data_IF_569254891494
#
_entry.id   IF_569254891494
#
_cell.length_a   1.000
_cell.length_b   1.000
_cell.length_c   1.000
_cell.angle_alpha   90.00
_cell.angle_beta   90.00
_cell.angle_gamma   90.00
#
_symmetry.space_group_name_H-M   'P 1'
#
loop_
_entity.id
_entity.type
_entity.pdbx_description
1 polymer ?
#
# COMPACT_ATOMS: atom_id res chain seq x y z
N UNK A 1 12.66 -5.90 -10.96
CA UNK A 1 12.27 -5.40 -9.43
C UNK A 1 10.55 -4.42 -9.55
N UNK A 2 10.02 -5.60 -9.13
CA UNK A 2 8.39 -4.14 -8.71
C UNK A 2 8.50 -3.54 -7.85
N UNK A 3 7.62 -2.59 -7.40
CA UNK A 3 7.49 -1.83 -6.51
C UNK A 3 6.86 -2.99 -5.22
N UNK A 4 5.58 -3.75 -5.76
CA UNK A 4 5.07 -4.72 -4.53
C UNK A 4 6.24 -5.70 -4.14
N UNK A 5 7.10 -5.99 -4.94
CA UNK A 5 8.28 -7.35 -4.52
C UNK A 5 9.38 -6.33 -3.50
N UNK A 6 9.23 -4.53 -3.46
CA UNK A 6 10.26 -4.01 -2.59
C UNK A 6 9.29 -4.28 -1.52
N UNK A 7 8.59 -3.92 -1.69
CA UNK A 7 7.12 -3.45 -0.43
C UNK A 7 7.37 -4.55 0.61
N UNK A 8 6.77 -5.97 0.11
CA UNK A 8 6.79 -7.14 0.63
C UNK A 8 8.53 -7.52 1.43
N UNK A 9 9.46 -6.96 0.62
CA UNK A 9 11.06 -7.61 1.64
C UNK A 9 11.15 -6.30 2.28
N UNK A 10 10.34 -5.11 2.26
CA UNK A 10 10.40 -3.99 3.61
C UNK A 10 9.41 -4.42 5.09
N UNK A 11 8.41 -5.41 4.55
CA UNK A 11 7.31 -6.05 5.62
C UNK A 11 8.25 -6.98 5.96
N UNK A 12 9.03 -7.92 5.41
CA UNK A 12 9.70 -9.19 6.61
C UNK A 12 10.99 -8.77 7.10
N UNK A 13 11.35 -7.44 6.16
CA UNK A 13 12.52 -6.61 7.50
C UNK A 13 11.73 -6.35 8.92
N UNK A 14 10.72 -5.52 8.65
CA UNK A 14 9.86 -4.62 9.87
C UNK A 14 9.62 -6.11 10.56
N UNK A 15 9.11 -7.22 10.58
CA UNK A 15 8.31 -8.25 11.37
C UNK A 15 9.40 -8.98 11.95
N UNK A 16 10.53 -9.37 11.10
CA UNK A 16 11.64 -10.78 11.72
C UNK A 16 12.62 -10.07 11.43
N UNK A 17 13.04 -8.88 11.08
CA UNK A 17 14.82 -8.96 11.54
C UNK A 17 14.76 -7.49 12.39
N UNK A 18 14.17 -6.51 12.45
CA UNK A 18 13.87 -5.34 13.41
C UNK A 18 13.61 -5.88 14.67
N UNK A 19 13.20 -6.31 15.12
CA UNK A 19 12.85 -6.44 16.54
C UNK A 19 13.75 -7.15 17.45
N UNK A 20 14.70 -8.22 16.52
CA UNK A 20 15.97 -9.04 16.94
C UNK A 20 16.83 -7.74 17.04
N UNK A 21 17.20 -7.07 16.38
CA UNK A 21 18.01 -6.08 16.02
C UNK A 21 17.94 -4.82 17.34
N UNK A 22 17.26 -4.11 18.13
CA UNK A 22 16.92 -2.97 18.38
C UNK A 22 17.15 -4.16 19.96
N UNK A 23 17.45 -5.63 20.09
CA UNK A 23 17.88 -5.50 21.34
C UNK A 23 19.04 -6.29 21.83
N UNK A 24 20.21 -5.37 20.62
CA UNK A 24 21.50 -4.76 21.03
C UNK A 24 22.89 -6.07 21.06
N UNK A 25 22.60 -6.53 19.55
CA UNK A 25 23.57 -7.07 18.80
C UNK A 25 24.55 -6.22 18.55
N UNK A 26 26.11 -5.79 18.95
CA UNK A 26 26.44 -4.75 17.98
C UNK A 26 27.52 -5.96 17.05
N UNK A 27 27.29 -6.67 16.43
CA UNK A 27 27.84 -7.23 14.94
C UNK A 27 27.27 -6.86 14.27
N UNK A 28 27.92 -6.30 12.86
CA UNK A 28 27.96 -6.17 11.54
C UNK A 28 26.79 -7.26 11.24
N UNK A 29 25.53 -6.69 10.46
CA UNK A 29 24.75 -7.85 9.80
C UNK A 29 24.95 -8.37 8.38
N UNK A 30 25.33 -9.94 8.55
CA UNK A 30 25.86 -10.16 6.81
C UNK A 30 24.62 -11.09 6.22
N UNK A 31 24.76 -10.52 5.36
CA UNK A 31 23.52 -10.23 4.35
C UNK A 31 23.62 -10.94 2.78
N UNK A 32 23.19 -12.18 2.51
CA UNK A 32 23.47 -12.89 1.13
C UNK A 32 22.15 -12.33 0.39
N UNK A 33 22.00 -12.06 -0.74
CA UNK A 33 21.38 -11.70 -1.97
C UNK A 33 21.51 -12.55 -3.38
N UNK A 34 20.33 -13.97 -3.36
CA UNK A 34 20.60 -14.26 -4.21
C UNK A 34 19.95 -14.35 -5.08
N UNK A 35 20.85 -14.17 -6.14
CA UNK A 35 19.83 -13.66 -7.43
C UNK A 35 19.75 -12.28 -7.59
N UNK A 36 20.90 -11.17 -7.30
CA UNK A 36 20.34 -9.89 -6.29
C UNK A 36 21.16 -9.41 -7.28
N UNK A 37 21.38 -9.17 -8.77
CA UNK A 37 22.09 -8.82 -9.88
C UNK A 37 21.23 -7.09 -9.86
N UNK A 38 21.48 -6.20 -10.15
CA UNK A 38 20.66 -5.05 -10.14
C UNK A 38 20.35 -4.75 -11.70
N UNK A 39 19.18 -5.66 -11.88
CA UNK A 39 18.70 -5.50 -13.82
C UNK A 39 17.95 -4.38 -13.53
N UNK A 40 16.75 -4.11 -12.95
CA UNK A 40 15.49 -3.48 -12.24
C UNK A 40 15.67 -2.87 -11.31
N UNK A 41 16.56 -3.03 -10.35
CA UNK A 41 16.07 -2.28 -8.87
C UNK A 41 16.78 -3.33 -7.94
N UNK A 42 17.53 -3.17 -6.25
CA UNK A 42 17.87 -4.30 -5.96
C UNK A 42 16.96 -3.34 -4.20
N UNK A 43 17.08 -4.57 -3.30
CA UNK A 43 16.78 -4.92 -1.80
C UNK A 43 17.73 -4.07 -1.17
N UNK A 44 18.88 -3.71 -1.86
CA UNK A 44 20.31 -3.11 -0.87
C UNK A 44 19.98 -1.89 0.31
N UNK A 45 19.23 -1.10 -0.16
CA UNK A 45 18.79 -0.27 0.46
C UNK A 45 18.15 -0.12 1.11
N UNK A 46 17.05 -1.30 1.66
CA UNK A 46 16.24 -1.78 2.56
C UNK A 46 16.95 -1.92 3.80
N UNK A 47 18.34 -2.70 3.50
CA UNK A 47 19.18 -3.12 4.74
C UNK A 47 19.62 -2.18 5.25
N UNK A 48 19.90 -0.71 4.69
CA UNK A 48 20.64 0.46 5.04
C UNK A 48 20.88 1.02 6.59
N UNK A 49 19.65 0.64 7.40
CA UNK A 49 19.48 1.12 8.65
C UNK A 49 20.17 0.10 9.51
N UNK A 50 20.53 -0.74 8.87
CA UNK A 50 21.70 -2.16 9.58
C UNK A 50 22.90 -1.97 9.60
N UNK A 51 23.32 -0.88 8.28
CA UNK A 51 25.08 -0.84 8.24
C UNK A 51 25.71 -2.10 7.86
N UNK A 52 24.31 -3.24 6.76
CA UNK A 52 25.35 -4.59 6.64
C UNK A 52 26.34 -4.86 6.01
N UNK A 53 27.25 -6.01 6.16
CA UNK A 53 27.96 -6.72 4.85
C UNK A 53 27.07 -6.96 4.20
N UNK A 54 26.69 -6.43 3.43
CA UNK A 54 25.46 -6.81 2.12
C UNK A 54 26.55 -7.82 0.79
N UNK A 55 26.45 -8.98 0.65
CA UNK A 55 27.16 -9.59 -0.19
C UNK A 55 25.60 -10.09 -1.60
N UNK A 56 26.09 -9.96 -2.83
CA UNK A 56 25.50 -10.21 -4.24
C UNK A 56 25.74 -11.46 -4.75
N UNK A 57 24.63 -12.48 -4.96
CA UNK A 57 25.43 -13.76 -5.52
C UNK A 57 24.43 -13.84 -6.42
N UNK A 58 24.92 -13.67 -7.96
CA UNK A 58 24.01 -14.35 -9.26
C UNK A 58 24.68 -14.92 -10.51
N UNK A 59 24.36 -15.18 -11.53
CA UNK A 59 24.97 -16.16 -12.77
C UNK A 59 26.25 -15.71 -13.21
N UNK A 60 26.06 -14.55 -13.16
CA UNK A 60 27.45 -13.38 -14.08
C UNK A 60 27.67 -12.80 -13.25
N UNK A 61 29.21 -12.65 -12.96
CA UNK A 61 29.88 -11.71 -12.67
C UNK A 61 29.94 -9.99 -13.37
N UNK A 62 28.56 -9.36 -13.36
CA UNK A 62 28.20 -7.72 -13.41
C UNK A 62 28.51 -7.13 -12.22
N UNK A 63 28.33 -5.61 -12.75
CA UNK A 63 28.58 -4.43 -11.71
C UNK A 63 27.74 -4.60 -10.05
N UNK A 64 28.06 -4.64 -9.41
CA UNK A 64 27.25 -5.20 -8.01
C UNK A 64 27.03 -6.44 -7.71
N UNK A 65 27.53 -7.46 -8.58
CA UNK A 65 27.63 -8.81 -7.73
C UNK A 65 28.63 -9.08 -7.58
N UNK A 66 29.10 -9.74 -6.92
CA UNK A 66 30.06 -9.90 -5.31
C UNK A 66 30.57 -11.33 -5.84
N UNK A 67 29.85 -12.35 -5.89
CA UNK A 67 30.35 -13.85 -6.73
C UNK A 67 29.13 -14.47 -7.32
N UNK A 68 29.43 -14.96 -7.77
CA UNK A 68 29.12 -16.58 -8.78
C UNK A 68 28.77 -18.18 -8.18
N UNK A 69 27.75 -19.20 -8.21
CA UNK A 69 27.73 -20.17 -8.09
C UNK A 69 29.05 -20.42 -8.87
N UNK A 70 29.70 -22.00 -7.96
CA UNK A 70 30.43 -22.72 -8.15
C UNK A 70 30.10 -23.98 -9.35
N UNK A 71 31.35 -24.26 -10.46
CA UNK A 71 30.34 -25.50 -11.26
C UNK A 71 29.74 -26.61 -10.90
N UNK A 72 29.58 -26.80 -9.47
CA UNK A 72 28.83 -27.84 -9.25
C UNK A 72 26.93 -26.90 -8.24
N UNK A 73 26.93 -25.73 -8.67
CA UNK A 73 25.68 -24.72 -8.54
C UNK A 73 25.32 -25.01 -7.48
N UNK A 74 26.80 -24.50 -6.51
CA UNK A 74 26.62 -24.39 -4.96
C UNK A 74 26.70 -22.50 -4.62
N UNK A 75 26.69 -21.72 -3.22
CA UNK A 75 27.01 -20.77 -2.85
C UNK A 75 28.29 -21.37 -2.50
N UNK A 76 29.45 -20.36 -3.68
CA UNK A 76 30.79 -20.54 -2.81
C UNK A 76 31.38 -19.88 -1.52
N UNK A 77 30.34 -20.16 -0.70
CA UNK A 77 30.57 -19.82 1.33
C UNK A 77 30.88 -20.84 2.12
N UNK A 78 31.62 -20.90 3.22
CA UNK A 78 30.92 -21.57 4.21
C UNK A 78 29.75 -21.83 4.98
N UNK A 79 29.47 -22.68 5.52
CA UNK A 79 28.34 -23.06 5.68
C UNK A 79 28.14 -21.66 7.37
N UNK A 80 26.77 -21.41 7.55
CA UNK A 80 26.50 -20.37 8.29
C UNK A 80 27.34 -19.33 8.42
N UNK A 81 27.53 -18.54 7.05
CA UNK A 81 28.23 -17.60 6.56
C UNK A 81 27.50 -16.05 6.95
N UNK A 82 26.12 -16.59 6.96
CA UNK A 82 24.99 -15.31 6.82
C UNK A 82 24.08 -15.49 7.65
N UNK A 83 23.80 -14.37 8.18
CA UNK A 83 23.11 -14.11 9.39
C UNK A 83 21.59 -13.79 8.38
N UNK A 84 21.19 -13.31 7.31
CA UNK A 84 20.20 -13.19 6.61
C UNK A 84 20.37 -13.79 5.32
N UNK A 85 19.71 -14.20 4.78
CA UNK A 85 19.87 -14.91 2.96
C UNK A 85 18.72 -14.66 2.35
N UNK A 86 18.46 -13.75 1.45
CA UNK A 86 17.24 -13.34 0.61
C UNK A 86 17.30 -13.73 -0.68
N UNK A 87 16.25 -14.38 -1.13
CA UNK A 87 16.01 -14.77 -3.03
C UNK A 87 14.91 -13.74 -3.30
N UNK A 88 14.56 -12.97 -4.17
CA UNK A 88 13.10 -12.40 -4.88
C UNK A 88 13.36 -12.15 -6.04
N UNK A 89 12.39 -13.05 -6.78
CA UNK A 89 11.99 -13.15 -8.31
C UNK A 89 13.38 -13.49 -9.21
N UNK A 90 13.57 -14.61 -8.28
CA UNK A 90 14.33 -15.81 -9.29
C UNK A 90 14.22 -17.19 -9.41
N UNK A 91 13.70 -17.20 -8.16
CA UNK A 91 13.40 -19.39 -8.15
C UNK A 91 12.29 -19.84 -9.44
N UNK A 92 11.66 -18.80 -10.02
CA UNK A 92 11.12 -18.84 -11.31
C UNK A 92 12.18 -18.75 -12.63
N UNK A 93 13.09 -18.67 -12.28
CA UNK A 93 14.21 -18.52 -13.30
C UNK A 93 15.10 -19.74 -13.09
N UNK A 94 15.38 -20.44 -11.39
CA UNK A 94 16.28 -21.47 -10.78
C UNK A 94 15.59 -23.05 -11.42
N UNK A 95 15.81 -23.71 -12.68
CA UNK A 95 15.54 -25.05 -12.85
C UNK A 95 15.68 -25.86 -11.74
N UNK A 96 16.28 -25.82 -10.46
CA UNK A 96 16.33 -26.81 -9.31
C UNK A 96 16.36 -25.60 -8.12
N UNK A 97 15.34 -24.89 -8.51
CA UNK A 97 15.15 -23.77 -7.17
C UNK A 97 15.41 -24.73 -5.76
N UNK A 98 15.06 -25.69 -5.45
CA UNK A 98 14.88 -26.73 -4.15
C UNK A 98 16.44 -26.82 -3.73
N UNK A 99 17.21 -26.62 -4.65
CA UNK A 99 18.83 -26.60 -4.58
C UNK A 99 19.20 -25.63 -3.89
N UNK A 100 19.26 -24.42 -5.06
CA UNK A 100 19.46 -23.29 -4.84
C UNK A 100 18.68 -23.04 -3.09
N UNK A 101 17.74 -23.48 -2.81
CA UNK A 101 17.24 -22.88 -1.26
C UNK A 101 17.68 -23.98 -0.43
N UNK A 102 18.14 -25.36 -0.29
CA UNK A 102 19.09 -25.97 0.36
C UNK A 102 20.15 -25.46 0.40
N UNK A 103 20.95 -24.62 -0.06
CA UNK A 103 22.45 -23.66 -0.44
C UNK A 103 21.97 -22.77 0.40
N UNK A 104 21.11 -21.73 -0.11
CA UNK A 104 20.55 -20.64 1.09
C UNK A 104 20.62 -21.00 2.52
N UNK A 105 19.82 -22.47 2.59
CA UNK A 105 19.40 -22.89 4.39
C UNK A 105 21.16 -23.26 5.30
N UNK A 106 21.80 -23.78 3.73
CA UNK A 106 23.33 -24.00 4.67
C UNK A 106 24.41 -23.02 5.27
N UNK A 107 24.10 -22.01 4.05
CA UNK A 107 25.13 -21.11 3.95
C UNK A 107 24.44 -20.09 5.23
N UNK A 108 23.13 -19.78 5.52
CA UNK A 108 22.33 -19.45 6.78
C UNK A 108 22.96 -19.78 8.00
N UNK A 109 23.11 -19.04 9.46
CA UNK A 109 23.19 -19.08 10.37
C UNK A 109 21.76 -20.10 11.23
N UNK A 110 22.38 -20.87 12.36
CA UNK A 110 21.28 -21.50 12.76
C UNK A 110 20.11 -20.38 13.39
N UNK A 111 20.59 -19.58 14.06
CA UNK A 111 19.63 -18.27 14.45
C UNK A 111 19.45 -17.09 13.61
N UNK A 112 19.25 -17.71 11.74
CA UNK A 112 19.21 -16.77 10.72
C UNK A 112 17.91 -16.77 10.14
N UNK A 113 17.70 -15.69 9.47
CA UNK A 113 16.26 -15.40 8.81
C UNK A 113 16.57 -15.81 7.24
N UNK A 114 15.72 -16.74 6.29
CA UNK A 114 15.67 -16.84 4.85
C UNK A 114 14.19 -16.48 4.38
N UNK A 115 14.78 -15.49 3.60
CA UNK A 115 13.55 -14.73 2.63
C UNK A 115 13.28 -15.17 1.03
N UNK A 116 12.05 -15.84 1.00
CA UNK A 116 11.76 -16.06 -0.28
C UNK A 116 10.70 -15.32 -0.63
N UNK A 117 10.84 -14.55 -2.05
CA UNK A 117 10.05 -13.87 -2.61
C UNK A 117 9.68 -14.52 -4.14
N UNK A 118 8.80 -15.02 -4.55
CA UNK A 118 8.51 -15.58 -6.13
C UNK A 118 7.02 -15.60 -6.49
N UNK A 119 6.87 -15.28 -7.92
CA UNK A 119 5.76 -15.10 -8.33
C UNK A 119 4.90 -16.26 -8.64
N UNK A 120 3.38 -16.16 -7.64
CA UNK A 120 2.71 -17.18 -8.10
C UNK A 120 1.54 -17.15 -9.18
N UNK A 121 2.01 -15.86 -10.42
CA UNK A 121 1.00 -15.80 -11.66
C UNK A 121 1.90 -14.85 -12.54
N UNK A 122 1.15 -14.36 -13.38
CA UNK A 122 2.31 -13.40 -14.56
C UNK A 122 2.19 -14.80 -15.47
N UNK A 123 2.69 -12.95 -16.52
CA UNK A 123 3.11 -13.54 -18.04
C UNK A 123 4.13 -14.39 -18.17
N UNK A 124 4.98 -15.40 -19.24
CA UNK A 124 5.99 -15.59 -18.93
C UNK A 124 6.89 -14.40 -19.53
N UNK A 125 8.30 -14.66 -18.90
CA UNK A 125 9.28 -13.89 -18.91
C UNK A 125 11.05 -14.35 -18.50
N UNK A 126 11.67 -14.43 -19.34
CA UNK A 126 12.52 -15.52 -19.76
C UNK A 126 14.02 -14.81 -19.57
N UNK A 127 14.95 -15.13 -17.92
CA UNK A 127 16.23 -14.56 -17.41
C UNK A 127 16.81 -15.23 -16.91
N UNK A 128 17.51 -16.06 -18.14
CA UNK A 128 17.23 -16.44 -19.15
C UNK A 128 16.07 -17.57 -19.52
N UNK A 129 15.52 -17.96 -18.43
CA UNK A 129 14.57 -18.82 -18.62
C UNK A 129 13.57 -18.83 -17.14
N UNK A 130 12.11 -19.45 -17.80
CA UNK A 130 11.20 -18.79 -16.92
C UNK A 130 10.30 -20.44 -16.43
N UNK A 131 10.70 -20.82 -15.16
CA UNK A 131 9.98 -22.08 -15.17
C UNK A 131 9.31 -22.36 -14.51
N UNK A 132 8.95 -21.70 -13.50
CA UNK A 132 7.55 -22.16 -12.39
C UNK A 132 6.87 -21.07 -12.21
N UNK A 133 5.69 -21.18 -11.49
CA UNK A 133 5.14 -20.16 -10.65
C UNK A 133 4.51 -21.16 -9.55
N UNK A 134 4.62 -20.17 -8.32
CA UNK A 134 4.56 -20.53 -6.66
C UNK A 134 3.18 -20.56 -6.27
N UNK A 135 2.55 -21.91 -5.51
CA UNK A 135 1.44 -21.56 -4.94
C UNK A 135 1.77 -21.64 -3.56
N UNK A 136 0.56 -21.47 -2.56
CA UNK A 136 1.27 -21.41 -1.27
C UNK A 136 1.92 -22.29 -0.54
N UNK A 137 1.34 -23.64 -0.76
CA UNK A 137 1.90 -25.17 -0.25
C UNK A 137 3.45 -25.09 -0.38
N UNK A 138 3.94 -24.52 -1.56
CA UNK A 138 5.34 -24.86 -1.73
C UNK A 138 6.32 -24.15 -1.43
N UNK A 139 6.05 -23.11 0.03
CA UNK A 139 6.56 -22.70 0.90
C UNK A 139 6.78 -23.58 1.88
N UNK A 140 5.54 -24.38 2.48
CA UNK A 140 5.79 -25.48 3.61
C UNK A 140 6.54 -26.49 2.67
N UNK A 141 6.46 -27.50 1.48
CA UNK A 141 7.17 -27.96 1.12
C UNK A 141 8.61 -27.95 1.32
N UNK A 142 8.98 -26.83 0.85
CA UNK A 142 10.57 -25.79 0.89
C UNK A 142 10.68 -26.34 2.28
N UNK A 143 10.38 -26.10 3.38
CA UNK A 143 10.49 -26.08 4.77
C UNK A 143 10.60 -27.78 4.94
N UNK A 144 9.48 -28.86 4.60
CA UNK A 144 9.21 -29.60 4.93
C UNK A 144 10.82 -30.51 4.25
N UNK A 145 11.14 -30.00 3.20
CA UNK A 145 12.49 -30.79 2.18
C UNK A 145 13.83 -30.43 2.99
N UNK A 146 13.62 -29.31 3.95
CA UNK A 146 15.07 -28.61 3.90
C UNK A 146 15.60 -28.91 5.91
N UNK A 147 14.07 -29.10 6.56
CA UNK A 147 14.19 -29.33 8.28
C UNK A 147 14.22 -28.20 8.86
N UNK A 148 13.56 -26.55 8.22
CA UNK A 148 13.44 -25.89 8.69
C UNK A 148 12.05 -25.56 8.89
N UNK A 149 12.14 -24.42 9.59
CA UNK A 149 10.28 -23.58 10.09
C UNK A 149 10.01 -22.35 9.22
N UNK A 150 8.92 -22.75 8.20
CA UNK A 150 7.80 -21.58 7.84
C UNK A 150 7.46 -20.92 8.95
N UNK A 151 7.89 -19.55 9.47
CA UNK A 151 7.47 -18.77 10.08
C UNK A 151 6.59 -17.82 9.32
N UNK A 152 6.62 -17.42 8.49
CA UNK A 152 5.36 -16.46 8.05
C UNK A 152 5.46 -16.59 6.66
N UNK A 153 4.21 -16.49 5.78
CA UNK A 153 3.75 -17.21 3.71
C UNK A 153 2.77 -15.94 4.28
N UNK A 154 2.72 -15.14 2.78
CA UNK A 154 1.29 -14.99 2.30
C UNK A 154 1.39 -14.79 0.81
N UNK A 155 0.92 -14.27 -0.20
CA UNK A 155 0.12 -13.71 -1.13
C UNK A 155 -0.20 -12.28 -1.53
N UNK A 156 0.94 -11.57 -1.92
CA UNK A 156 0.64 -10.01 -2.52
C UNK A 156 -0.48 -10.35 -3.73
N UNK A 157 -1.59 -9.66 -3.68
CA UNK A 157 -2.39 -9.29 -4.96
C UNK A 157 -1.82 -8.51 -5.97
N UNK A 158 -1.26 -7.52 -5.73
CA UNK A 158 -0.56 -6.67 -6.59
C UNK A 158 0.20 -6.90 -7.98
N UNK A 159 -0.17 -5.82 -9.10
CA UNK A 159 0.68 -6.10 -9.99
C UNK A 159 0.54 -7.97 -10.59
N UNK A 160 0.61 -8.14 -12.10
CA UNK A 160 0.53 -9.68 -12.58
C UNK A 160 1.13 -10.46 -12.00
N UNK A 161 1.95 -10.88 -11.08
CA UNK A 161 3.32 -11.63 -10.99
C UNK A 161 2.54 -12.31 -9.50
N UNK A 162 1.86 -11.61 -8.65
CA UNK A 162 1.08 -11.95 -6.91
C UNK A 162 2.32 -12.91 -6.54
N UNK A 163 2.91 -11.80 -5.95
CA UNK A 163 4.36 -12.70 -5.40
C UNK A 163 3.99 -12.86 -3.96
N UNK A 164 4.38 -14.54 -4.11
CA UNK A 164 4.45 -15.68 -2.96
C UNK A 164 5.20 -15.08 -1.88
N UNK A 165 5.34 -14.97 -0.87
CA UNK A 165 6.47 -14.43 0.31
C UNK A 165 6.56 -15.62 1.00
N UNK A 166 7.85 -15.97 1.16
CA UNK A 166 7.76 -17.11 2.33
C UNK A 166 9.28 -16.87 3.24
N UNK A 167 8.88 -16.74 4.56
CA UNK A 167 9.75 -16.32 5.84
C UNK A 167 10.43 -17.80 6.23
N UNK A 168 11.31 -17.92 6.27
CA UNK A 168 12.09 -19.15 7.11
C UNK A 168 13.14 -19.24 8.29
N UNK A 169 13.45 -20.10 8.96
CA UNK A 169 14.19 -20.22 10.06
C UNK A 169 14.74 -22.06 10.27
N UNK A 170 15.77 -21.48 10.69
CA UNK A 170 16.21 -22.86 10.88
C UNK A 170 16.04 -23.77 12.18
N UNK A 171 15.95 -22.76 12.91
CA UNK A 171 15.15 -23.04 14.68
C UNK A 171 14.15 -22.88 14.54
N UNK A 172 12.98 -23.64 15.28
CA UNK A 172 11.58 -23.37 15.78
C UNK A 172 11.73 -22.04 16.31
N UNK A 173 10.56 -21.70 15.51
CA UNK A 173 10.39 -19.93 16.67
C UNK A 173 9.98 -20.50 18.03
N UNK A 174 10.62 -19.73 19.27
CA UNK A 174 10.09 -19.70 20.58
C UNK A 174 8.63 -18.99 20.58
N UNK A 175 7.57 -20.39 21.29
CA UNK A 175 6.50 -19.92 21.08
C UNK A 175 6.29 -18.69 22.07
N UNK A 176 6.97 -17.94 22.89
CA UNK A 176 7.13 -16.57 24.05
C UNK A 176 8.07 -16.29 22.84
N UNK A 177 7.96 -15.72 22.32
CA UNK A 177 8.76 -14.64 20.98
C UNK A 177 6.80 -14.53 19.82
N UNK A 178 6.87 -13.50 20.20
CA UNK A 178 5.49 -12.83 19.51
C UNK A 178 6.49 -13.09 18.32
N UNK A 179 5.49 -13.49 16.89
CA UNK A 179 5.25 -12.85 16.10
C UNK A 179 4.75 -12.10 16.47
N UNK A 180 5.39 -10.37 15.72
CA UNK A 180 5.03 -9.02 16.36
C UNK A 180 3.74 -8.98 16.07
N UNK A 181 2.80 -8.77 16.64
CA UNK A 181 1.34 -7.95 16.19
C UNK A 181 1.98 -7.00 15.87
N UNK A 182 1.00 -6.49 14.24
CA UNK A 182 1.17 -5.27 14.10
C UNK A 182 1.39 -3.42 14.98
N UNK A 183 1.46 -3.81 16.34
CA UNK A 183 2.21 -2.99 17.15
C UNK A 183 3.31 -2.24 17.30
N UNK A 184 4.26 -3.03 16.53
CA UNK A 184 5.93 -2.16 16.89
C UNK A 184 6.02 -1.23 15.75
N UNK A 185 5.28 -0.08 15.52
CA UNK A 185 5.45 1.29 15.05
C UNK A 185 7.42 1.59 14.70
N UNK A 186 7.85 0.75 14.60
CA UNK A 186 9.44 0.82 13.83
C UNK A 186 9.09 1.75 12.39
N UNK A 187 8.86 2.93 12.39
CA UNK A 187 8.90 3.44 10.76
C UNK A 187 10.36 3.67 10.36
N UNK A 188 10.64 2.74 9.38
CA UNK A 188 11.75 3.05 8.63
C UNK A 188 11.66 3.66 7.71
N UNK A 189 10.60 4.27 7.48
CA UNK A 189 10.76 5.93 6.80
C UNK A 189 10.98 6.76 7.63
N UNK A 190 12.58 7.46 7.41
CA UNK A 190 12.81 8.52 8.43
C UNK A 190 11.70 9.54 9.10
N UNK A 191 11.24 9.58 9.77
CA UNK A 191 10.30 10.89 9.94
C UNK A 191 10.35 11.66 8.58
N UNK A 192 9.30 12.14 8.37
CA UNK A 192 9.68 13.41 7.20
C UNK A 192 9.65 14.48 8.04
N UNK A 193 11.00 14.95 8.01
CA UNK A 193 11.25 15.99 8.93
C UNK A 193 10.41 17.60 8.35
N UNK A 194 9.63 17.93 9.23
CA UNK A 194 8.88 18.68 8.70
C UNK A 194 9.87 20.08 8.53
N UNK A 195 11.03 19.87 7.71
CA UNK A 195 11.73 21.17 7.26
C UNK A 195 10.87 21.64 5.94
N UNK A 196 10.16 22.47 6.49
CA UNK A 196 9.72 23.02 5.87
C UNK A 196 10.50 24.13 5.07
N UNK A 197 10.82 23.92 3.53
CA UNK A 197 11.74 25.03 3.06
C UNK A 197 11.12 26.79 3.92
N UNK A 198 11.80 27.63 4.21
CA UNK A 198 11.58 28.46 4.97
C UNK A 198 11.32 29.91 4.06
N UNK A 199 10.83 29.30 2.61
CA UNK A 199 11.00 30.79 1.58
C UNK A 199 10.58 29.76 0.45
N UNK A 200 9.06 29.14 0.70
CA UNK A 200 8.13 28.78 -0.16
C UNK A 200 7.37 29.84 -0.03
N UNK A 201 6.75 30.24 -1.42
CA UNK A 201 6.29 31.66 -2.00
C UNK A 201 4.56 31.56 -1.04
N UNK A 202 4.27 32.81 -0.55
CA UNK A 202 3.21 32.67 0.24
C UNK A 202 1.69 32.19 -0.48
N UNK A 203 1.70 32.39 -1.76
CA UNK A 203 0.87 31.57 -2.78
C UNK A 203 0.70 30.04 -2.25
N UNK A 204 1.69 29.37 -2.19
CA UNK A 204 2.02 28.33 -1.95
C UNK A 204 1.40 27.82 -0.91
N UNK A 205 1.50 28.55 0.54
CA UNK A 205 0.76 28.77 1.68
C UNK A 205 -0.44 28.79 1.77
N UNK A 206 -1.57 28.59 0.76
CA UNK A 206 -2.94 28.97 0.70
C UNK A 206 -3.63 27.28 0.16
N UNK A 207 -4.48 26.91 1.32
CA UNK A 207 -5.65 26.20 1.10
C UNK A 207 -7.20 27.15 0.17
N UNK A 208 -7.44 26.11 -0.32
CA UNK A 208 -8.79 27.13 -1.40
C UNK A 208 -10.19 25.99 -1.23
N UNK A 209 -11.06 26.35 -1.61
CA UNK A 209 -12.17 25.17 -1.06
C UNK A 209 -13.73 26.48 -0.91
N UNK A 210 -14.84 25.85 -1.30
CA UNK A 210 -16.18 26.62 -0.39
C UNK A 210 -16.33 26.27 0.52
N UNK A 211 -15.82 25.40 1.28
CA UNK A 211 -16.04 24.98 2.99
C UNK A 211 -15.03 24.03 3.24
N UNK A 212 -14.97 23.86 4.78
CA UNK A 212 -14.09 23.13 5.13
C UNK A 212 -14.73 21.30 5.01
N UNK A 213 -13.48 20.60 4.65
CA UNK A 213 -13.61 19.37 4.68
C UNK A 213 -14.31 18.96 5.81
N UNK A 214 -14.09 19.39 6.95
CA UNK A 214 -14.58 18.38 8.05
C UNK A 214 -16.42 18.21 8.01
N UNK A 215 -16.74 20.07 7.79
CA UNK A 215 -18.22 20.11 7.33
C UNK A 215 -18.72 19.58 6.42
N UNK A 216 -18.18 19.25 4.66
CA UNK A 216 -18.66 18.32 4.19
C UNK A 216 -18.75 16.94 4.81
N UNK A 217 -17.52 16.16 5.39
CA UNK A 217 -17.71 14.88 6.06
C UNK A 217 -18.97 14.64 6.98
N UNK A 218 -18.73 15.69 7.90
CA UNK A 218 -20.67 15.77 8.79
C UNK A 218 -21.95 15.49 8.13
N UNK A 219 -21.85 16.29 7.33
CA UNK A 219 -22.75 16.12 6.62
C UNK A 219 -23.34 15.02 5.63
N UNK A 220 -21.92 14.02 5.02
CA UNK A 220 -21.69 13.03 4.62
C UNK A 220 -22.14 12.23 5.61
N UNK A 221 -21.62 12.03 6.43
CA UNK A 221 -22.02 11.05 8.16
C UNK A 221 -23.57 10.88 8.18
N UNK A 222 -24.26 12.56 8.43
CA UNK A 222 -25.81 12.86 8.61
C UNK A 222 -26.75 11.75 7.59
N UNK A 223 -26.15 12.11 6.34
CA UNK A 223 -27.02 11.85 5.52
C UNK A 223 -26.66 10.41 4.92
N UNK A 224 -25.56 9.84 5.09
CA UNK A 224 -25.73 8.65 4.43
C UNK A 224 -25.93 7.44 5.39
N UNK A 225 -25.64 7.57 7.16
CA UNK A 225 -25.96 7.02 8.35
C UNK A 225 -25.23 5.73 8.04
N UNK A 226 -23.84 6.07 7.97
CA UNK A 226 -22.94 4.16 7.42
C UNK A 226 -23.15 3.49 8.68
N UNK A 227 -23.31 2.30 8.46
CA UNK A 227 -23.21 1.42 9.93
C UNK A 227 -21.89 1.06 10.27
N UNK A 228 -20.82 1.01 9.44
CA UNK A 228 -19.43 1.00 10.00
C UNK A 228 -18.62 2.29 9.03
N UNK A 229 -17.74 3.11 9.85
CA UNK A 229 -17.23 3.56 8.64
C UNK A 229 -15.47 2.99 9.36
N UNK A 230 -14.51 3.38 8.05
CA UNK A 230 -13.01 3.16 8.58
C UNK A 230 -12.36 4.59 8.21
N UNK A 231 -11.04 4.79 8.44
CA UNK A 231 -10.23 6.25 8.39
C UNK A 231 -9.25 5.74 8.28
N UNK A 232 -8.38 5.85 6.93
CA UNK A 232 -6.89 6.11 7.22
C UNK A 232 -6.16 7.19 7.36
N UNK A 233 -5.55 7.51 8.25
CA UNK A 233 -4.35 8.94 8.86
C UNK A 233 -5.62 9.93 9.48
N UNK A 234 -5.63 9.06 10.60
CA UNK A 234 -6.13 9.52 11.86
C UNK A 234 -5.84 11.15 12.36
N UNK A 235 -4.86 11.46 12.58
CA UNK A 235 -3.74 12.63 12.75
C UNK A 235 -4.22 13.01 14.45
N UNK A 236 -5.10 13.87 14.50
CA UNK A 236 -5.72 14.75 15.67
C UNK A 236 -6.92 13.74 16.28
N UNK A 237 -7.52 12.83 15.01
CA UNK A 237 -8.78 12.11 15.33
C UNK A 237 -10.14 13.00 15.25
N UNK A 238 -10.22 14.06 14.49
CA UNK A 238 -11.21 15.02 14.64
C UNK A 238 -12.09 14.21 13.51
N UNK A 239 -12.16 13.89 12.54
CA UNK A 239 -12.85 13.16 11.53
C UNK A 239 -13.40 11.97 11.96
N UNK A 240 -12.53 11.09 12.75
CA UNK A 240 -13.43 9.71 12.96
C UNK A 240 -14.21 9.84 14.42
N UNK A 241 -14.12 10.97 15.07
CA UNK A 241 -14.78 11.31 15.88
C UNK A 241 -16.57 11.81 15.71
N UNK A 242 -16.37 12.16 14.06
CA UNK A 242 -17.94 12.86 13.53
C UNK A 242 -18.48 11.00 13.10
N UNK A 243 -17.74 10.07 13.17
CA UNK A 243 -18.96 8.69 12.96
C UNK A 243 -19.91 8.58 14.85
N UNK A 244 -21.11 8.23 14.27
CA UNK A 244 -22.08 8.01 14.98
C UNK A 244 -22.28 6.53 14.92
N UNK A 245 -21.55 6.01 13.78
CA UNK A 245 -21.32 4.25 13.97
C UNK A 245 -20.08 3.38 14.37
N UNK A 246 -20.25 2.24 15.06
CA UNK A 246 -18.56 1.85 15.32
C UNK A 246 -17.88 2.32 14.19
N UNK A 247 -16.37 2.15 14.30
CA UNK A 247 -14.84 3.19 13.15
C UNK A 247 -14.22 2.86 13.71
N UNK A 248 -13.22 2.33 12.57
CA UNK A 248 -11.80 1.86 12.44
C UNK A 248 -10.71 3.50 12.34
N UNK A 249 -10.36 3.68 12.70
CA UNK A 249 -9.13 4.21 12.11
C UNK A 249 -7.60 3.75 12.59
N UNK A 250 -7.10 3.97 11.02
CA UNK A 250 -5.62 3.48 10.80
C UNK A 250 -4.88 4.36 10.70
N UNK A 251 -3.38 4.41 11.69
CA UNK A 251 -2.74 5.01 12.10
C UNK A 251 -1.23 5.06 13.13
N UNK A 252 -0.29 5.09 12.28
CA UNK A 252 0.91 4.85 12.38
C UNK A 252 1.53 5.55 14.08
N UNK A 253 1.11 6.94 13.69
CA UNK A 253 1.73 7.75 14.89
C UNK A 253 0.46 8.85 15.29
N UNK A 254 -1.10 8.60 15.46
CA UNK A 254 -1.91 9.94 15.46
C UNK A 254 -1.36 10.34 17.19
N UNK A 255 -1.89 11.35 16.78
CA UNK A 255 -1.92 12.92 17.87
C UNK A 255 -2.97 13.34 18.61
N UNK A 256 -3.47 12.31 18.75
CA UNK A 256 -5.43 12.18 19.27
C UNK A 256 -4.95 13.91 19.84
N UNK A 257 -5.78 14.86 20.03
CA UNK A 257 -6.08 16.11 20.25
C UNK A 257 -7.18 15.97 21.50
N UNK A 258 -8.08 14.64 21.77
CA UNK A 258 -9.15 14.02 22.42
C UNK A 258 -9.36 12.81 22.30
N UNK A 259 -9.78 12.08 23.66
CA UNK A 259 -10.56 10.49 23.87
C UNK A 259 -11.38 10.27 22.09
N UNK A 260 -10.90 8.66 21.89
CA UNK A 260 -12.12 8.65 20.91
C UNK A 260 -13.89 8.57 21.56
N UNK A 261 -14.31 8.23 20.75
CA UNK A 261 -15.76 7.87 21.42
C UNK A 261 -15.78 6.59 21.75
N UNK A 262 -16.89 5.89 22.59
CA UNK A 262 -17.30 4.74 22.24
C UNK A 262 -17.56 3.91 21.45
N UNK A 263 -16.92 2.66 20.68
CA UNK A 263 -17.22 2.08 19.72
C UNK A 263 -16.41 2.69 18.84
N UNK A 264 -15.14 3.27 18.77
CA UNK A 264 -14.40 3.25 17.87
C UNK A 264 -13.08 3.34 18.35
N UNK A 265 -12.44 2.56 17.13
CA UNK A 265 -11.45 1.32 17.57
C UNK A 265 -9.98 2.39 16.98
N UNK A 266 -8.35 1.91 17.16
CA UNK A 266 -7.93 2.45 16.54
C UNK A 266 -6.29 1.43 16.48
N UNK A 267 -6.29 1.44 15.30
CA UNK A 267 -5.10 0.31 15.01
C UNK A 267 -3.74 1.56 14.59
N UNK A 268 -2.83 0.81 15.80
CA UNK A 268 -1.83 1.80 15.72
C UNK A 268 -0.56 1.20 14.64
N UNK A 269 -0.77 1.53 13.52
CA UNK A 269 0.49 0.93 12.83
C UNK A 269 0.15 1.86 11.30
N UNK A 270 0.50 1.29 10.34
CA UNK A 270 0.37 1.78 9.24
C UNK A 270 -0.77 0.69 8.03
N UNK A 271 -1.65 1.70 6.99
CA UNK A 271 -2.52 1.37 6.02
C UNK A 271 -1.98 -0.38 5.54
N UNK A 272 -0.59 -0.22 4.84
CA UNK A 272 0.14 -1.32 4.34
C UNK A 272 0.31 -2.83 5.43
N UNK A 273 0.19 -1.97 6.80
CA UNK A 273 0.52 -3.43 7.75
C UNK A 273 -0.47 -4.17 8.07
N UNK A 274 -1.59 -2.90 8.08
CA UNK A 274 -3.41 -3.40 8.66
C UNK A 274 -4.11 -4.34 7.52
N UNK A 275 -4.13 -4.02 6.33
CA UNK A 275 -5.06 -4.70 5.30
C UNK A 275 -3.63 -6.44 5.13
N UNK A 276 -2.83 -6.04 5.23
CA UNK A 276 -1.83 -7.46 5.14
C UNK A 276 -1.82 -8.56 6.36
N UNK A 277 -1.89 -8.11 7.20
CA UNK A 277 -1.73 -8.60 8.79
C UNK A 277 -3.07 -9.11 9.48
N UNK A 278 -4.31 -8.05 9.43
CA UNK A 278 -5.54 -8.18 10.56
C UNK A 278 -5.95 -9.17 9.43
N UNK A 279 -7.07 -10.31 10.26
CA UNK A 279 -8.28 -10.26 10.13
C UNK A 279 -9.16 -9.33 9.55
N UNK A 280 -9.29 -8.88 8.44
CA UNK A 280 -10.22 -7.26 8.11
C UNK A 280 -11.59 -8.44 7.91
N UNK A 281 -11.88 -9.30 7.46
CA UNK A 281 -13.34 -9.74 7.30
C UNK A 281 -13.87 -9.44 8.42
N UNK A 282 -13.08 -10.31 9.63
CA UNK A 282 -13.79 -10.37 11.03
C UNK A 282 -13.88 -9.01 11.63
N UNK A 283 -13.03 -8.18 11.40
CA UNK A 283 -13.12 -6.83 12.13
C UNK A 283 -13.55 -5.63 11.97
N UNK A 284 -13.92 -5.50 10.48
CA UNK A 284 -14.94 -5.11 9.36
C UNK A 284 -16.36 -5.40 9.81
N UNK A 285 -17.42 -4.17 9.80
CA UNK A 285 -18.71 -4.36 9.74
C UNK A 285 -19.01 -4.09 8.32
N UNK A 286 -20.00 -4.20 8.08
CA UNK A 286 -20.97 -4.06 6.41
C UNK A 286 -20.78 -2.26 6.07
N UNK A 287 -18.89 -2.69 5.60
CA UNK A 287 -18.04 -1.00 5.22
C UNK A 287 -19.18 -0.35 4.24
N UNK A 288 -19.71 0.79 4.65
CA UNK A 288 -20.73 2.36 4.13
C UNK A 288 -19.68 3.21 3.31
N UNK A 289 -18.77 3.58 4.74
CA UNK A 289 -17.98 4.99 4.77
C UNK A 289 -16.56 4.48 4.74
N UNK A 290 -15.96 5.04 4.00
CA UNK A 290 -13.86 5.06 4.24
C UNK A 290 -13.75 6.44 3.91
N UNK A 291 -12.66 6.79 4.52
CA UNK A 291 -12.19 8.17 4.14
C UNK A 291 -10.14 7.84 4.25
N UNK A 292 -9.38 8.21 2.84
CA UNK A 292 -8.26 8.02 2.84
C UNK A 292 -7.39 9.25 3.13
N UNK A 293 -7.35 9.88 4.09
CA UNK A 293 -6.30 10.65 4.11
C UNK A 293 -4.80 10.62 5.04
N UNK A 294 -4.17 9.64 4.33
CA UNK A 294 -2.65 8.98 4.61
C UNK A 294 -1.65 9.37 4.12
N UNK A 295 -0.75 8.57 3.93
CA UNK A 295 0.37 9.09 3.09
C UNK A 295 0.08 9.94 1.57
N UNK A 296 0.83 11.07 1.54
CA UNK A 296 0.23 12.20 0.28
C UNK A 296 1.09 11.77 -0.72
N UNK A 297 1.10 10.41 -1.47
CA UNK A 297 1.62 9.86 -2.48
C UNK A 297 1.14 8.41 -3.26
N UNK A 298 0.76 8.71 -4.30
CA UNK A 298 0.30 8.26 -5.29
C UNK A 298 -0.08 6.58 -4.79
N UNK A 299 1.18 6.10 -4.99
CA UNK A 299 1.24 4.06 -5.05
C UNK A 299 0.70 3.94 -3.16
N UNK A 300 0.60 4.80 -2.47
CA UNK A 300 0.07 4.25 -1.07
C UNK A 300 -1.76 4.89 -1.29
N UNK A 301 -1.70 5.67 -1.74
CA UNK A 301 -3.70 6.03 -1.88
C UNK A 301 -4.16 5.28 -2.82
N UNK A 302 -3.23 5.02 -3.87
CA UNK A 302 -3.92 3.34 -4.78
C UNK A 302 -4.48 2.58 -4.22
N UNK A 303 -3.09 1.71 -3.22
CA UNK A 303 -3.05 0.60 -2.36
C UNK A 303 -4.06 0.72 -1.40
N UNK A 304 -4.34 2.17 -0.99
CA UNK A 304 -5.37 2.20 0.50
C UNK A 304 -6.69 1.78 -0.43
N UNK A 305 -7.13 2.96 -1.32
CA UNK A 305 -8.35 2.57 -2.24
C UNK A 305 -8.43 0.87 -2.33
N UNK A 306 -7.87 0.20 -3.26
CA UNK A 306 -7.72 -0.85 -3.50
C UNK A 306 -8.05 -1.78 -2.42
N UNK A 307 -7.71 -1.18 -1.14
CA UNK A 307 -7.76 -2.41 -0.07
C UNK A 307 -9.15 -2.42 0.59
N UNK A 308 -9.62 -0.58 0.70
CA UNK A 308 -10.25 -0.26 1.44
C UNK A 308 -11.45 -1.19 0.19
N UNK A 309 -11.46 -0.72 -1.32
CA UNK A 309 -12.94 -1.57 -2.38
C UNK A 309 -12.77 -3.05 -2.21
N UNK A 310 -11.50 -3.59 -1.62
CA UNK A 310 -11.74 -5.72 -2.01
C UNK A 310 -12.57 -5.87 -0.24
N UNK A 311 -13.14 -4.72 0.35
CA UNK A 311 -14.34 -4.55 1.85
C UNK A 311 -15.00 -3.89 1.54
N UNK A 312 -15.35 -3.15 0.31
CA UNK A 312 -16.67 -2.53 0.01
C UNK A 312 -17.76 -3.67 -0.24
N UNK A 313 -19.03 -2.65 -0.60
CA UNK A 313 -20.02 -3.62 -1.45
C UNK A 313 -20.21 -2.51 -2.27
N UNK A 314 -21.71 -2.55 -3.21
CA UNK A 314 -21.32 -1.58 -4.38
C UNK A 314 -22.47 -0.13 -4.16
N UNK A 315 -22.90 -0.10 -2.65
CA UNK A 315 -23.77 0.86 -1.88
C UNK A 315 -22.51 1.39 -1.30
N UNK A 316 -21.50 1.37 -0.78
CA UNK A 316 -20.05 1.96 -0.21
C UNK A 316 -19.94 3.17 -0.87
N UNK A 317 -19.33 3.86 0.08
CA UNK A 317 -18.84 5.49 -0.57
C UNK A 317 -17.26 5.55 0.55
N UNK A 318 -16.02 5.54 -0.88
CA UNK A 318 -14.96 6.09 -0.71
C UNK A 318 -15.05 7.37 -0.89
N UNK A 319 -14.49 8.35 0.33
CA UNK A 319 -13.96 9.72 -0.17
C UNK A 319 -12.15 9.77 0.04
N UNK A 320 -11.64 10.43 -0.71
CA UNK A 320 -9.78 10.09 -0.68
C UNK A 320 -9.76 11.83 -0.30
N UNK A 321 -9.34 11.90 0.47
CA UNK A 321 -8.73 14.15 0.17
C UNK A 321 -7.10 14.25 -0.87
N UNK A 322 -7.11 15.71 -0.35
CA UNK A 322 -5.93 16.28 -0.88
C UNK A 322 -5.83 16.02 -2.99
N UNK A 323 -7.11 15.98 -3.61
CA UNK A 323 -6.95 15.78 -4.83
C UNK A 323 -6.93 16.63 -5.43
N UNK A 324 -6.82 18.03 -4.66
CA UNK A 324 -6.67 19.51 -5.47
C UNK A 324 -6.01 20.60 -4.90
N UNK A 325 -4.63 20.65 -5.13
CA UNK A 325 -3.44 21.39 -4.86
C UNK A 325 -3.90 23.06 -5.60
N UNK A 326 -3.89 24.08 -4.80
CA UNK A 326 -3.88 25.19 -5.07
C UNK A 326 -2.68 26.33 -6.02
N UNK A 327 -1.34 25.32 -5.60
CA UNK A 327 -0.04 25.62 -6.20
C UNK A 327 0.59 24.30 -6.36
N UNK A 328 1.80 24.34 -7.55
CA UNK A 328 2.40 23.06 -8.06
C UNK A 328 3.19 22.57 -7.13
N UNK A 329 3.80 23.70 -6.00
CA UNK A 329 4.82 23.25 -4.91
C UNK A 329 3.80 21.95 -4.04
N UNK A 330 2.27 22.68 -3.70
CA UNK A 330 1.97 21.56 -3.14
C UNK A 330 1.78 20.39 -3.45
N UNK A 331 1.56 20.07 -4.63
CA UNK A 331 1.77 19.10 -5.76
C UNK A 331 2.72 18.04 -5.59
N UNK A 332 4.17 18.33 -5.07
CA UNK A 332 5.29 17.85 -5.36
C UNK A 332 5.68 16.57 -4.11
N UNK A 333 6.11 15.32 -4.86
CA UNK A 333 6.22 14.73 -4.50
C UNK A 333 6.83 14.42 -2.51
N UNK A 334 7.81 15.31 -2.50
CA UNK A 334 8.17 15.93 -1.26
C UNK A 334 8.05 17.25 -1.12
N UNK A 335 7.43 17.25 0.62
CA UNK A 335 6.40 18.16 1.11
C UNK A 335 7.49 19.15 1.08
N UNK A 336 6.71 20.01 0.22
CA UNK A 336 7.55 21.61 0.29
C UNK A 336 6.78 22.79 0.87
N UNK A 337 5.41 22.38 1.06
CA UNK A 337 4.36 23.51 1.39
C UNK A 337 3.18 22.91 2.72
N UNK A 338 2.98 24.07 3.43
CA UNK A 338 1.90 23.85 4.54
C UNK A 338 0.74 23.04 4.21
N UNK A 339 0.50 23.25 3.04
CA UNK A 339 -1.10 22.55 2.10
C UNK A 339 -0.44 21.36 1.58
N UNK A 340 -0.06 20.73 1.53
CA UNK A 340 0.99 19.87 0.96
C UNK A 340 -0.15 18.63 0.44
N UNK A 341 -0.60 18.75 -0.54
CA UNK A 341 -1.31 17.64 -0.91
C UNK A 341 -0.35 16.13 -1.96
N UNK A 342 1.14 16.46 -1.98
CA UNK A 342 1.75 15.34 -2.78
C UNK A 342 1.22 15.14 -3.94
N UNK A 343 1.35 14.05 -4.72
CA UNK A 343 0.55 13.38 -5.73
C UNK A 343 -0.11 12.58 -6.11
N UNK A 344 -1.57 13.08 -4.99
CA UNK A 344 -2.67 12.05 -4.70
C UNK A 344 -3.66 12.63 -5.83
N UNK A 345 -3.78 13.99 -6.67
CA UNK A 345 -4.42 14.49 -7.92
C UNK A 345 -4.20 13.30 -8.76
N UNK A 346 -3.33 12.67 -9.13
CA UNK A 346 -2.94 11.65 -10.02
C UNK A 346 -4.20 10.50 -10.07
N UNK A 347 -4.75 10.24 -9.28
CA UNK A 347 -5.87 8.82 -8.82
C UNK A 347 -6.96 9.47 -9.56
N UNK A 348 -7.41 10.53 -9.87
CA UNK A 348 -8.11 11.00 -10.72
C UNK A 348 -7.97 10.19 -12.29
N UNK A 349 -7.16 10.79 -12.58
CA UNK A 349 -6.75 10.40 -14.18
C UNK A 349 -6.66 8.67 -13.73
N UNK A 350 -5.91 7.99 -13.09
CA UNK A 350 -5.67 6.59 -12.88
C UNK A 350 -7.23 6.01 -13.12
N UNK A 351 -7.92 6.73 -12.29
CA UNK A 351 -9.53 5.81 -11.50
C UNK A 351 -10.57 5.65 -12.87
N UNK A 352 -10.11 6.98 -13.33
CA UNK A 352 -11.19 7.59 -14.54
C UNK A 352 -10.52 6.81 -15.95
N UNK A 353 -9.70 6.38 -15.96
CA UNK A 353 -9.23 5.27 -17.38
C UNK A 353 -9.07 4.21 -16.88
N UNK A 354 -8.84 3.68 -15.95
CA UNK A 354 -8.76 2.32 -15.80
C UNK A 354 -10.16 1.26 -14.83
N UNK A 355 -10.98 2.40 -14.36
CA UNK A 355 -12.33 2.17 -13.74
C UNK A 355 -13.10 3.00 -14.30
N UNK A 356 -13.50 2.48 -15.71
CA UNK A 356 -15.23 3.53 -16.20
C UNK A 356 -16.32 3.29 -15.04
N UNK A 357 -16.27 2.51 -14.83
CA UNK A 357 -17.21 1.66 -13.77
C UNK A 357 -17.57 2.29 -12.43
N UNK A 358 -16.62 2.78 -11.96
CA UNK A 358 -16.80 3.95 -10.81
C UNK A 358 -17.28 5.18 -11.18
N UNK A 359 -18.13 5.77 -10.14
CA UNK A 359 -18.79 7.17 -10.23
C UNK A 359 -17.51 7.81 -9.40
N UNK A 360 -16.82 9.26 -9.98
CA UNK A 360 -15.88 9.85 -9.49
C UNK A 360 -16.40 11.40 -9.67
N UNK A 361 -16.71 12.09 -8.08
CA UNK A 361 -17.38 12.90 -7.85
C UNK A 361 -16.11 14.08 -7.13
N UNK A 362 -15.52 14.84 -7.77
CA UNK A 362 -14.50 15.78 -7.06
C UNK A 362 -15.15 16.78 -6.59
N UNK A 363 -14.85 17.08 -5.71
CA UNK A 363 -15.98 17.90 -4.55
C UNK A 363 -14.52 19.27 -4.09
N UNK A 364 -15.42 20.60 -4.33
CA UNK A 364 -14.50 21.43 -3.89
C UNK A 364 -14.60 22.14 -2.22
N UNK A 365 -13.90 20.75 -2.03
CA UNK A 365 -13.66 21.41 -0.07
C UNK A 365 -12.55 22.10 0.40
N UNK A 366 -12.64 22.64 1.16
CA UNK A 366 -11.32 23.55 2.03
C UNK A 366 -10.59 22.68 2.63
N UNK A 367 -9.42 22.94 2.76
CA UNK A 367 -8.17 23.30 1.67
C UNK A 367 -7.75 22.72 0.56
N UNK A 368 -8.33 21.56 0.08
CA UNK A 368 -7.99 20.68 -0.54
C UNK A 368 -8.41 20.11 -1.35
N UNK A 369 -9.61 20.11 -1.69
CA UNK A 369 -10.69 19.47 -1.88
C UNK A 369 -10.63 17.79 -2.06
N UNK A 370 -12.18 16.98 -2.31
CA UNK A 370 -11.86 15.71 -1.89
C UNK A 370 -12.53 14.90 -3.16
N UNK A 371 -12.35 13.99 -3.36
CA UNK A 371 -13.04 12.97 -4.16
C UNK A 371 -13.89 12.11 -4.02
N UNK A 372 -15.03 11.98 -3.98
CA UNK A 372 -16.30 10.40 -3.80
C UNK A 372 -16.13 9.59 -5.01
N UNK A 373 -15.96 8.70 -4.47
CA UNK A 373 -15.78 7.25 -5.13
C UNK A 373 -17.11 6.46 -5.28
N UNK A 374 -17.91 5.90 -5.95
CA UNK A 374 -18.95 4.89 -5.36
C UNK A 374 -18.93 4.40 -6.67
N UNK A 375 -19.80 3.02 -6.59
CA UNK A 375 -19.76 1.91 -7.77
C UNK A 375 -18.44 0.70 -7.63
N UNK A 376 -18.56 0.88 -6.14
CA UNK A 376 -17.36 0.21 -5.84
C UNK A 376 -17.58 -1.53 -5.95
N UNK A 377 -16.45 -2.57 -6.51
CA UNK A 377 -16.87 -3.59 -6.73
C UNK A 377 -15.61 -4.48 -6.13
N UNK A 378 -15.77 -5.51 -5.17
CA UNK A 378 -14.64 -5.72 -4.24
C UNK A 378 -14.00 -7.15 -4.91
N UNK A 379 -14.49 -7.62 -6.19
CA UNK A 379 -14.69 -8.35 -6.84
C UNK A 379 -13.24 -8.31 -8.27
N UNK A 380 -13.29 -6.59 -8.36
CA UNK A 380 -12.66 -5.83 -9.28
C UNK A 380 -11.04 -6.17 -9.50
N UNK A 381 -10.47 -6.57 -10.22
CA UNK A 381 -8.60 -6.58 -9.95
C UNK A 381 -8.11 -6.14 -11.02
N UNK A 382 -8.73 -4.90 -11.69
CA UNK A 382 -8.21 -4.56 -12.50
C UNK A 382 -6.94 -3.47 -12.07
N UNK A 383 -6.98 -2.46 -10.69
CA UNK A 383 -5.93 -1.65 -10.47
C UNK A 383 -5.17 -2.90 -9.50
N UNK A 384 -5.60 -3.87 -8.99
CA UNK A 384 -4.91 -4.85 -8.75
C UNK A 384 -3.64 -5.53 -9.53
N UNK A 385 -3.73 -6.03 -11.17
CA UNK A 385 -3.22 -6.77 -11.80
C UNK A 385 -2.07 -5.27 -12.46
N UNK A 386 -2.81 -4.14 -12.36
CA UNK A 386 -2.24 -3.42 -13.01
C UNK A 386 -1.31 -2.10 -12.45
N UNK A 387 -1.57 -2.62 -10.74
CA UNK A 387 -1.11 -1.60 -9.65
C UNK A 387 0.75 -1.20 -10.25
N UNK A 388 1.57 -1.96 -10.76
CA UNK A 388 2.85 -1.37 -11.18
C UNK A 388 2.85 -0.04 -12.26
N UNK A 389 2.19 -1.09 -13.14
CA UNK A 389 2.27 0.16 -14.47
C UNK A 389 1.37 1.46 -14.12
N UNK A 390 0.49 1.50 -13.12
CA UNK A 390 -0.38 2.66 -12.86
C UNK A 390 0.67 3.60 -11.97
N UNK A 391 1.08 2.74 -10.82
CA UNK A 391 2.60 3.87 -10.38
C UNK A 391 3.50 4.09 -10.96
N UNK A 392 4.02 3.69 -12.03
CA UNK A 392 5.23 4.17 -12.83
C UNK A 392 4.90 4.80 -13.74
N UNK A 393 3.37 4.85 -14.62
CA UNK A 393 2.97 6.07 -15.18
C UNK A 393 2.92 7.42 -14.66
N UNK A 394 2.58 6.91 -13.25
CA UNK A 394 2.28 8.40 -12.45
C UNK A 394 3.43 8.91 -12.25
N UNK A 395 4.83 8.36 -11.57
CA UNK A 395 5.86 8.44 -11.44
C UNK A 395 6.77 9.25 -12.65
N UNK A 396 6.56 8.45 -13.45
CA UNK A 396 7.44 8.99 -15.18
C UNK A 396 6.72 9.94 -16.44
N UNK A 397 5.42 9.41 -15.75
CA UNK A 397 4.33 10.33 -16.92
C UNK A 397 3.90 11.66 -16.88
N UNK A 398 3.18 11.80 -15.56
CA UNK A 398 2.31 12.50 -14.93
C UNK A 398 3.57 13.69 -13.88
N UNK A 399 4.20 14.35 -14.69
CA UNK A 399 5.50 14.98 -13.81
C UNK A 399 4.77 16.31 -13.23
N UNK A 400 3.57 17.04 -13.98
CA UNK A 400 3.34 18.50 -13.91
C UNK A 400 1.73 18.12 -13.39
N UNK A 401 1.67 18.79 -12.44
CA UNK A 401 -0.32 19.33 -11.79
C UNK A 401 -0.94 19.89 -13.16
N UNK A 402 -1.91 19.25 -13.29
CA UNK A 402 -2.64 20.39 -14.96
C UNK A 402 -3.09 21.37 -13.93
N UNK A 403 -3.36 22.44 -15.00
CA UNK A 403 -4.35 23.74 -14.58
C UNK A 403 -5.99 23.34 -14.65
N UNK A 404 -6.39 22.08 -14.89
CA UNK A 404 -7.48 22.63 -14.66
C UNK A 404 -7.89 21.40 -13.24
N UNK A 405 -6.91 20.98 -12.80
CA UNK A 405 -6.29 20.83 -11.33
C UNK A 405 -6.48 21.69 -10.33
N UNK A 406 -5.57 22.56 -10.76
CA UNK A 406 -5.09 23.78 -9.85
C UNK A 406 -6.76 24.50 -9.52
N UNK A 407 -7.27 24.87 -11.41
CA UNK A 407 -8.18 25.44 -11.31
C UNK A 407 -9.78 24.93 -10.45
N UNK A 408 -9.43 23.68 -10.46
CA UNK A 408 -10.86 22.83 -9.97
C UNK A 408 -11.81 22.59 -10.57
N UNK A 409 -11.36 22.88 -11.41
CA UNK A 409 -12.17 22.11 -12.85
C UNK A 409 -13.20 21.27 -12.83
N UNK A 410 -14.25 21.51 -12.57
CA UNK A 410 -15.85 20.16 -12.91
C UNK A 410 -15.99 19.93 -11.08
N UNK A 411 -15.20 20.34 -10.00
CA UNK A 411 -15.45 19.63 -9.04
C UNK A 411 -16.97 20.75 -8.73
N UNK A 412 -17.74 19.68 -8.18
CA UNK A 412 -19.11 19.96 -7.61
C UNK A 412 -19.08 21.02 -6.19
N UNK A 413 -19.72 22.05 -5.73
CA UNK A 413 -19.85 22.88 -4.36
C UNK A 413 -20.55 21.53 -3.48
N UNK A 414 -19.65 21.61 -2.49
CA UNK A 414 -19.80 20.57 -1.23
C UNK A 414 -21.89 20.60 -0.70
N UNK A 415 -22.21 21.52 -0.62
CA UNK A 415 -23.61 21.75 -0.45
C UNK A 415 -24.52 21.64 -1.66
N UNK A 416 -24.09 21.03 -2.86
CA UNK A 416 -24.60 20.90 -3.86
C UNK A 416 -25.95 19.58 -3.81
N UNK A 417 -27.35 20.56 -3.84
CA UNK A 417 -28.49 19.01 -3.70
C UNK A 417 -28.01 17.75 -3.86
N UNK A 418 -27.76 17.51 -4.95
CA UNK A 418 -27.37 16.53 -5.92
C UNK A 418 -26.44 15.36 -4.89
N UNK A 419 -25.71 15.81 -4.26
CA UNK A 419 -24.67 14.63 -3.33
C UNK A 419 -25.80 14.72 -2.13
N UNK A 420 -26.09 15.13 -1.46
CA UNK A 420 -27.39 14.65 -0.85
C UNK A 420 -28.19 13.70 -1.27
N UNK A 421 -28.94 13.90 -2.42
CA UNK A 421 -29.63 12.56 -3.31
C UNK A 421 -29.12 11.94 -3.82
N UNK A 422 -27.42 11.89 -3.70
CA UNK A 422 -26.76 10.22 -3.91
C UNK A 422 -26.64 9.92 -3.00
N UNK A 423 -26.05 10.46 -1.83
CA UNK A 423 -25.57 10.03 -0.42
C UNK A 423 -27.47 9.19 -0.09
N UNK A 424 -28.61 9.94 0.55
CA UNK A 424 -29.71 9.56 0.82
C UNK A 424 -30.32 8.02 0.09
N UNK A 425 -29.92 7.92 -1.66
CA UNK A 425 -30.62 7.43 -2.06
C UNK A 425 -29.63 5.93 -1.98
N UNK A 426 -27.92 5.77 -1.73
CA UNK A 426 -27.69 4.75 -1.34
C UNK A 426 -27.69 4.52 0.16
N UNK A 427 -27.98 5.10 1.36
CA UNK A 427 -28.28 4.57 2.24
C UNK A 427 -29.73 3.98 2.19
N UNK A 428 -30.93 4.59 1.24
CA UNK A 428 -32.19 3.69 1.63
C UNK A 428 -32.27 2.51 0.50
N UNK A 429 -31.02 2.37 -0.59
CA UNK A 429 -30.87 1.14 -0.83
C UNK A 429 -29.72 0.39 -1.26
N UNK A 430 -28.98 0.41 -0.11
CA UNK A 430 -27.86 -0.59 0.64
C UNK A 430 -28.59 -1.70 0.82
N UNK A 431 -29.69 -2.29 1.36
CA UNK A 431 -30.42 -3.66 1.46
C UNK A 431 -31.10 -4.20 0.81
N UNK A 432 -31.44 -3.41 -0.72
CA UNK A 432 -32.00 -4.14 -1.88
C UNK A 432 -31.24 -4.90 -2.90
N UNK A 433 -31.36 -6.21 -3.12
CA UNK A 433 -30.66 -6.88 -4.22
C UNK A 433 -30.55 -6.47 -5.49
N UNK A 434 -31.19 -4.65 -5.96
CA UNK A 434 -30.67 -4.30 -7.05
C UNK A 434 -29.76 -3.20 -6.96
N UNK A 435 -28.61 -3.68 -6.99
CA UNK A 435 -27.43 -2.88 -6.68
C UNK A 435 -27.41 -2.20 -7.88
N UNK A 436 -26.91 -2.70 -9.15
CA UNK A 436 -26.83 -2.36 -10.35
C UNK A 436 -27.69 -1.25 -10.84
N UNK A 437 -28.94 -1.83 -10.66
CA UNK A 437 -30.06 -0.03 -10.61
C UNK A 437 -29.88 1.12 -10.00
N UNK A 438 -29.39 0.89 -8.67
CA UNK A 438 -28.81 1.80 -8.06
C UNK A 438 -27.89 2.55 -8.67
N UNK A 439 -26.68 2.05 -8.88
CA UNK A 439 -25.81 2.63 -9.47
C UNK A 439 -26.20 3.33 -11.16
N UNK A 440 -26.87 2.44 -11.57
CA UNK A 440 -27.02 3.56 -13.08
C UNK A 440 -28.65 4.52 -12.32
N UNK A 441 -29.02 4.52 -11.32
CA UNK A 441 -29.62 5.53 -11.51
C UNK A 441 -29.00 6.89 -10.58
N UNK A 442 -27.93 6.95 -9.85
CA UNK A 442 -27.28 7.78 -9.43
C UNK A 442 -26.10 7.98 -10.55
N UNK A 443 -25.96 7.09 -11.63
CA UNK A 443 -25.21 7.65 -12.92
C UNK A 443 -26.07 8.63 -13.56
N UNK A 444 -27.70 8.33 -13.56
CA UNK A 444 -28.10 9.49 -14.31
C UNK A 444 -28.41 10.60 -13.71
N UNK A 445 -28.68 10.51 -12.51
CA UNK A 445 -28.46 11.99 -11.72
C UNK A 445 -27.63 12.27 -11.66
N UNK A 446 -26.37 12.15 -12.06
CA UNK A 446 -25.35 13.09 -12.02
C UNK A 446 -24.81 13.50 -13.40
N UNK A 447 -25.30 12.55 -14.26
CA UNK A 447 -24.97 12.58 -15.74
C UNK A 447 -25.68 14.30 -15.95
N UNK A 448 -26.97 14.34 -15.53
CA UNK A 448 -27.22 15.58 -15.99
C UNK A 448 -26.89 16.91 -15.52
N UNK A 449 -25.98 16.90 -14.28
CA UNK A 449 -25.47 17.75 -13.61
C UNK A 449 -23.95 18.42 -13.74
N UNK A 450 -23.19 16.92 -14.40
CA UNK A 450 -21.73 17.06 -14.39
C UNK A 450 -20.97 18.31 -15.62
N UNK A 451 -20.19 19.12 -14.61
CA UNK A 451 -19.52 20.01 -15.23
C UNK A 451 -18.50 19.07 -16.39
N UNK A 452 -18.14 19.82 -17.30
CA UNK A 452 -17.64 19.07 -18.37
C UNK A 452 -16.29 18.07 -17.66
N UNK A 453 -16.32 17.18 -18.43
CA UNK A 453 -15.94 16.28 -17.80
C UNK A 453 -14.14 16.85 -17.52
N UNK A 454 -13.51 16.19 -16.70
CA UNK A 454 -12.00 16.15 -16.98
C UNK A 454 -11.38 15.19 -17.70
N UNK A 455 -11.38 15.36 -18.81
CA UNK A 455 -11.05 14.25 -20.16
C UNK A 455 -9.70 14.45 -20.40
N UNK A 456 -9.00 13.84 -19.33
CA UNK A 456 -7.37 13.47 -20.09
C UNK A 456 -7.48 13.25 -21.08
N UNK A 457 -6.54 13.88 -22.02
CA UNK A 457 -5.98 14.10 -23.64
C UNK A 457 -5.07 13.24 -23.44
#
# INVERSE_FOLDING_TARGET
>A
MHIGSLDNMSICIKRHLLPGWESGIGATLRILDVGGADVNGSYRHLFDVFEPDYTVLDLDLVEGVDMVPTDDDRIPSPDQAFDVVISGQTFEHAATFWETFAEMVRVCTDDGVIIVLAPSGGPVHRYPVDCYRFMPDSMSALAELTGTHLVDTWTDRRGPFHDLVGVFRKSAPDPATPILPPDTTVILTQPVQNDFPADAPPEAERGSGCEPCSEFLERVHHTLEPRFYIEIGVEYGISLRMAACPALGIDPAPALNKPLSPGHELALMTSDDFFTFADVASMLGPLDLAYIDGMHQIEYVLKDFMNIESNCHPGSVVIIDDIFPSHPLQAERKRASQFWTGDIWKIIPILGGARPDLLLLPVDTDPTGSLVVIGLDPDNDTLWDNFDLFVEMAISQMTEVHDEILARDGAFHPQDPLLTRVFGSLRDSRTSDDVESLIERTRSMVAGSMPRRIALR
#
